data_IF_556033903180
#
_entry.id   IF_556033903180
#
_cell.length_a   1.000
_cell.length_b   1.000
_cell.length_c   1.000
_cell.angle_alpha   90.00
_cell.angle_beta   90.00
_cell.angle_gamma   90.00
#
_symmetry.space_group_name_H-M   'P 1'
#
loop_
_entity.id
_entity.type
_entity.pdbx_description
1 polymer ?
#
# COMPACT_ATOMS: atom_id res chain seq x y z
N UNK A 1 4.81 4.08 4.64
CA UNK A 1 4.47 3.76 3.47
C UNK A 1 3.20 3.42 3.55
N UNK A 2 3.01 2.53 4.23
CA UNK A 2 2.04 1.80 4.34
C UNK A 2 0.52 2.75 5.03
N UNK A 3 1.13 3.09 5.70
CA UNK A 3 0.17 4.22 6.94
C UNK A 3 -0.32 5.06 5.78
N UNK A 4 0.47 5.51 4.92
CA UNK A 4 0.05 6.66 4.21
C UNK A 4 -0.89 5.91 2.76
N UNK A 5 -0.95 5.23 2.62
CA UNK A 5 -2.00 3.87 1.65
C UNK A 5 -3.42 3.74 2.59
N UNK A 6 -3.40 3.74 3.87
CA UNK A 6 -4.42 3.61 4.93
C UNK A 6 -4.94 4.71 5.15
N UNK A 7 -4.08 6.10 5.21
CA UNK A 7 -4.61 7.09 5.41
C UNK A 7 -5.45 7.94 4.18
N UNK A 8 -4.80 7.69 2.94
CA UNK A 8 -5.59 8.38 1.50
C UNK A 8 -6.82 7.68 1.14
N UNK A 9 -6.03 5.80 1.42
CA UNK A 9 -7.93 5.07 1.05
C UNK A 9 -8.80 5.35 2.08
N UNK A 10 -8.38 5.05 3.74
CA UNK A 10 -9.37 5.90 4.17
C UNK A 10 -10.10 7.24 3.79
N UNK A 11 -9.50 7.99 3.89
CA UNK A 11 -10.16 9.67 3.14
C UNK A 11 -11.28 8.99 1.59
N UNK A 12 -10.56 8.57 1.16
CA UNK A 12 -11.39 8.45 0.20
C UNK A 12 -12.25 7.71 -0.04
N UNK A 13 -12.54 6.64 0.67
CA UNK A 13 -13.46 5.51 1.41
C UNK A 13 -15.02 6.74 2.47
N UNK A 14 -14.27 7.66 2.78
CA UNK A 14 -15.21 8.43 3.54
C UNK A 14 -15.56 9.38 2.47
N UNK A 15 -14.49 10.37 1.87
CA UNK A 15 -15.46 10.98 0.65
C UNK A 15 -16.21 10.30 -0.28
N UNK A 16 -16.24 9.34 -0.72
CA UNK A 16 -17.06 8.77 -1.62
C UNK A 16 -18.02 8.41 -0.96
N UNK A 17 -18.05 7.75 -0.05
CA UNK A 17 -19.38 7.21 0.82
C UNK A 17 -20.43 8.53 1.23
N UNK A 18 -19.47 9.70 1.55
CA UNK A 18 -20.28 10.86 2.03
C UNK A 18 -20.86 11.38 0.74
N UNK A 19 -20.28 11.59 -0.16
CA UNK A 19 -20.60 12.21 -1.36
C UNK A 19 -21.87 11.44 -1.46
N UNK A 20 -21.65 9.90 -2.07
CA UNK A 20 -23.41 9.33 -2.27
C UNK A 20 -23.86 9.85 -1.42
N UNK A 21 -24.31 9.60 -0.06
CA UNK A 21 -24.86 9.80 0.99
C UNK A 21 -25.61 11.42 0.93
N UNK A 22 -25.34 12.15 0.12
CA UNK A 22 -25.70 13.42 -0.24
C UNK A 22 -26.02 13.55 -1.56
N UNK A 23 -26.68 12.18 -1.83
CA UNK A 23 -26.91 12.20 -3.35
C UNK A 23 -26.31 12.26 -4.95
N UNK A 24 -24.93 12.30 -4.71
CA UNK A 24 -24.01 12.28 -5.84
C UNK A 24 -24.16 11.01 -6.61
N UNK A 25 -24.87 10.79 -7.88
CA UNK A 25 -25.16 10.08 -8.53
C UNK A 25 -24.21 9.30 -9.51
N UNK A 26 -23.07 10.21 -9.42
CA UNK A 26 -21.76 10.51 -10.24
C UNK A 26 -20.62 8.97 -9.50
N UNK A 27 -20.97 9.45 -7.86
CA UNK A 27 -20.00 8.42 -7.45
C UNK A 27 -19.65 6.83 -7.59
N UNK A 28 -18.79 6.44 -7.91
CA UNK A 28 -18.52 4.85 -7.68
C UNK A 28 -18.10 4.44 -6.80
N UNK A 29 -19.59 3.60 -6.18
CA UNK A 29 -19.16 2.62 -5.14
C UNK A 29 -19.89 1.02 -5.81
N UNK A 30 -18.93 0.14 -5.37
CA UNK A 30 -18.28 -0.06 -3.64
C UNK A 30 -16.86 0.62 -4.44
N UNK A 31 -16.13 0.92 -3.46
CA UNK A 31 -14.90 1.28 -3.73
C UNK A 31 -13.83 -0.31 -3.45
N UNK A 32 -13.02 -0.26 -3.83
CA UNK A 32 -12.00 -1.53 -4.13
C UNK A 32 -10.53 -1.22 -3.99
N UNK A 33 -10.11 -2.30 -3.16
CA UNK A 33 -8.68 -1.39 -2.90
C UNK A 33 -7.62 -1.55 -3.87
N UNK A 34 -6.33 -1.18 -4.19
CA UNK A 34 -5.78 -0.92 -5.67
C UNK A 34 -4.42 -1.48 -5.41
N UNK A 35 -3.64 -1.80 -3.96
CA UNK A 35 -2.31 -1.69 -3.71
C UNK A 35 -2.21 -3.57 -4.35
N UNK A 36 -2.33 -4.19 -4.68
CA UNK A 36 -2.53 -5.53 -5.44
C UNK A 36 -1.97 -5.23 -7.03
N UNK A 37 -0.82 -5.49 -7.64
CA UNK A 37 -1.01 -5.09 -8.66
C UNK A 37 -1.35 -5.74 -9.84
N UNK A 38 -1.39 -7.30 -9.49
CA UNK A 38 -1.93 -8.48 -9.78
C UNK A 38 -3.47 -8.18 -10.53
N UNK A 39 -4.27 -7.53 -9.12
CA UNK A 39 -5.96 -7.05 -8.99
C UNK A 39 -5.95 -5.53 -10.37
N UNK A 40 -5.17 -4.74 -9.82
CA UNK A 40 -5.06 -3.97 -10.87
C UNK A 40 -5.15 -4.16 -12.49
N UNK A 41 -4.13 -4.62 -12.45
CA UNK A 41 -4.09 -5.46 -14.09
C UNK A 41 -5.22 -6.01 -14.20
N UNK A 42 -5.69 -7.26 -13.46
CA UNK A 42 -6.75 -8.04 -13.94
C UNK A 42 -7.63 -6.93 -14.31
N UNK A 43 -8.19 -5.27 -13.48
CA UNK A 43 -9.16 -4.91 -13.83
C UNK A 43 -8.83 -3.82 -15.49
N UNK A 44 -7.79 -3.64 -15.41
CA UNK A 44 -7.55 -2.61 -16.66
C UNK A 44 -7.34 -3.84 -17.75
N UNK A 45 -7.38 -5.07 -17.74
CA UNK A 45 -7.60 -5.91 -18.76
C UNK A 45 -8.92 -6.52 -19.31
N UNK A 46 -9.84 -6.86 -18.10
CA UNK A 46 -10.85 -7.27 -17.89
C UNK A 46 -12.59 -6.45 -17.81
N UNK A 47 -12.02 -4.95 -17.29
CA UNK A 47 -12.91 -4.94 -16.47
C UNK A 47 -12.79 -2.85 -17.10
N UNK A 48 -12.50 -2.47 -18.09
CA UNK A 48 -12.22 -1.08 -18.54
C UNK A 48 -13.20 0.12 -18.55
N UNK A 49 -14.69 -0.56 -18.26
CA UNK A 49 -15.65 -0.06 -17.70
C UNK A 49 -15.45 0.79 -16.45
N UNK A 50 -14.70 0.01 -15.94
CA UNK A 50 -14.77 0.09 -14.15
C UNK A 50 -13.59 0.26 -13.42
N UNK A 51 -12.53 0.80 -14.52
CA UNK A 51 -11.46 1.82 -13.77
C UNK A 51 -11.13 2.71 -12.82
N UNK A 52 -12.17 3.45 -12.75
CA UNK A 52 -12.48 4.33 -11.62
C UNK A 52 -13.33 3.67 -9.95
N UNK A 53 -13.73 2.30 -9.89
CA UNK A 53 -13.59 1.57 -8.97
C UNK A 53 -12.82 1.02 -8.12
N UNK A 54 -11.54 0.51 -8.74
CA UNK A 54 -10.71 0.58 -7.54
C UNK A 54 -10.36 1.83 -6.82
N UNK A 55 -9.53 2.54 -5.74
CA UNK A 55 -8.54 3.15 -5.22
C UNK A 55 -8.29 3.90 -6.06
N UNK A 56 -8.00 5.15 -5.85
CA UNK A 56 -6.72 5.96 -6.68
C UNK A 56 -6.05 5.82 -5.77
N UNK A 57 -5.60 5.25 -4.55
CA UNK A 57 -4.66 5.34 -3.84
C UNK A 57 -3.00 4.65 -3.96
N UNK A 58 -1.90 5.46 -4.18
CA UNK A 58 -0.67 4.30 -4.85
C UNK A 58 -0.52 3.53 -3.55
N UNK A 59 -0.25 2.18 -4.11
CA UNK A 59 0.64 1.39 -3.13
C UNK A 59 1.56 1.55 -2.22
N UNK A 60 2.10 0.88 -0.67
CA UNK A 60 2.79 0.94 -0.22
C UNK A 60 3.99 1.61 -0.62
N UNK A 61 5.16 0.92 -1.11
CA UNK A 61 6.03 0.72 -1.69
C UNK A 61 6.27 2.23 -3.15
N UNK A 62 5.01 2.55 -3.57
CA UNK A 62 4.77 3.36 -4.85
C UNK A 62 4.69 4.61 -3.63
N UNK A 63 3.99 4.52 -2.60
CA UNK A 63 3.87 6.45 -1.96
C UNK A 63 4.99 6.37 -0.95
N UNK A 64 6.13 5.35 -0.78
CA UNK A 64 7.05 5.52 -0.01
C UNK A 64 8.23 5.68 -0.73
N UNK A 65 8.27 5.93 -1.96
CA UNK A 65 9.54 5.52 -3.13
C UNK A 65 9.08 7.25 -3.13
N UNK A 66 7.66 7.72 -3.50
CA UNK A 66 7.62 9.24 -4.05
C UNK A 66 8.38 10.01 -2.50
N UNK A 67 8.06 9.57 -1.48
CA UNK A 67 8.16 10.41 -0.20
C UNK A 67 9.44 10.30 -0.40
N UNK A 68 9.78 9.31 -0.61
CA UNK A 68 11.59 9.21 -0.48
C UNK A 68 12.46 10.00 -1.34
N UNK A 69 12.41 9.97 -2.47
CA UNK A 69 12.64 10.90 -3.44
C UNK A 69 12.21 12.80 -3.59
N UNK A 70 11.00 12.84 -3.11
CA UNK A 70 10.80 14.28 -2.56
C UNK A 70 11.56 14.86 -1.35
N UNK A 71 10.48 14.99 -0.71
CA UNK A 71 10.74 15.12 0.85
C UNK A 71 11.87 14.97 1.25
N UNK A 72 12.32 13.49 1.84
CA UNK A 72 13.52 12.88 2.04
C UNK A 72 15.03 13.49 1.07
N UNK A 73 14.49 13.44 -0.31
CA UNK A 73 15.68 14.00 -0.83
C UNK A 73 16.38 15.52 -0.67
N UNK A 74 14.98 16.44 -0.25
CA UNK A 74 14.97 17.98 0.10
C UNK A 74 15.43 17.88 1.07
N UNK A 75 15.26 16.98 2.33
CA UNK A 75 15.43 17.29 3.45
C UNK A 75 17.19 16.68 3.73
N UNK A 76 18.14 16.33 2.28
CA UNK A 76 18.95 15.47 2.64
C UNK A 76 19.78 17.01 2.15
N UNK A 77 19.12 17.02 0.93
CA UNK A 77 19.63 18.45 0.02
C UNK A 77 20.29 16.97 -1.36
N UNK A 78 19.74 16.32 -1.32
CA UNK A 78 20.10 15.18 -2.45
C UNK A 78 19.63 15.81 -3.57
N UNK A 79 19.81 15.62 -5.26
CA UNK A 79 18.68 15.49 -5.95
C UNK A 79 18.18 14.05 -6.07
N UNK A 80 16.90 13.85 -7.03
CA UNK A 80 15.80 13.14 -6.96
C UNK A 80 16.58 11.76 -7.90
N UNK A 81 17.68 12.29 -8.88
CA UNK A 81 18.14 11.53 -9.35
C UNK A 81 19.37 10.93 -8.66
N UNK A 82 19.87 11.51 -8.08
CA UNK A 82 20.98 10.70 -7.48
C UNK A 82 20.80 9.83 -6.26
N UNK A 83 19.17 9.58 -5.94
CA UNK A 83 18.70 8.71 -4.76
C UNK A 83 18.23 7.85 -5.49
N UNK A 84 18.56 6.27 -5.34
CA UNK A 84 17.96 4.89 -5.74
C UNK A 84 17.37 4.35 -4.39
N UNK A 85 16.06 4.46 -5.07
CA UNK A 85 15.28 3.50 -3.99
C UNK A 85 15.32 1.75 -4.36
N UNK A 86 15.52 1.05 -3.39
CA UNK A 86 15.07 -0.60 -4.00
C UNK A 86 14.14 -0.65 -2.64
N UNK A 87 13.09 -1.30 -3.29
CA UNK A 87 12.09 -2.27 -2.11
C UNK A 87 12.47 -4.17 -2.31
N UNK A 88 12.27 -4.61 -1.06
CA UNK A 88 11.99 -6.06 -0.80
C UNK A 88 10.78 -5.88 -0.37
N UNK A 89 10.36 -6.77 -1.64
CA UNK A 89 9.17 -7.09 -1.73
C UNK A 89 8.70 -8.58 -1.86
N UNK A 90 7.66 -9.35 -1.46
CA UNK A 90 7.34 -10.78 -1.38
C UNK A 90 6.45 -11.16 -2.36
N UNK A 91 6.04 -10.24 -3.28
CA UNK A 91 5.37 -10.60 -4.81
C UNK A 91 6.12 -9.87 -5.45
N UNK A 92 6.20 -10.58 -6.96
CA UNK A 92 7.25 -10.32 -7.96
C UNK A 92 6.21 -9.14 -8.78
N UNK A 93 5.02 -9.07 -8.94
CA UNK A 93 4.01 -7.87 -9.55
C UNK A 93 4.89 -6.86 -9.16
N UNK A 94 5.02 -6.81 -8.05
CA UNK A 94 5.63 -5.38 -7.45
C UNK A 94 6.86 -4.70 -8.37
N UNK A 95 7.74 -5.46 -8.93
CA UNK A 95 8.64 -5.52 -9.94
C UNK A 95 8.08 -4.50 -11.24
N UNK A 96 6.81 -5.15 -11.63
CA UNK A 96 5.92 -4.65 -12.70
C UNK A 96 5.66 -3.68 -12.59
N UNK A 97 4.91 -3.49 -10.81
CA UNK A 97 4.01 -1.86 -10.63
C UNK A 97 5.30 -1.26 -10.74
N UNK A 98 6.52 -1.32 -10.00
CA UNK A 98 7.40 -0.20 -10.06
C UNK A 98 8.31 0.49 -11.48
N UNK A 99 7.94 -0.35 -12.13
CA UNK A 99 8.18 0.38 -13.97
C UNK A 99 7.12 0.88 -14.17
N UNK A 100 6.14 1.10 -14.52
CA UNK A 100 4.95 1.80 -15.04
C UNK A 100 5.37 3.23 -15.05
N UNK A 101 4.84 3.88 -15.99
CA UNK A 101 5.57 5.10 -16.84
C UNK A 101 4.49 6.07 -15.51
N UNK A 102 3.17 5.94 -15.23
CA UNK A 102 2.93 7.07 -14.20
C UNK A 102 3.37 7.36 -13.04
N UNK A 103 4.62 6.11 -12.08
CA UNK A 103 5.34 6.31 -10.98
C UNK A 103 6.65 6.93 -12.12
N UNK A 104 7.00 7.90 -12.98
CA UNK A 104 7.95 8.59 -12.67
C UNK A 104 7.46 10.30 -12.75
N UNK A 105 8.96 10.73 -12.10
CA UNK A 105 8.52 12.40 -12.45
C UNK A 105 9.85 12.61 -13.31
N UNK A 106 9.68 13.08 -14.35
CA UNK A 106 10.44 13.41 -15.56
C UNK A 106 11.70 12.33 -16.03
N UNK A 107 11.15 11.16 -16.40
CA UNK A 107 11.53 9.87 -16.52
C UNK A 107 12.44 9.35 -15.60
N UNK A 108 12.40 10.08 -13.83
CA UNK A 108 12.92 9.18 -12.75
C UNK A 108 11.62 8.59 -11.89
N UNK A 109 12.04 7.26 -11.89
CA UNK A 109 10.77 5.76 -11.22
C UNK A 109 10.60 7.01 -9.48
N UNK A 110 9.94 6.67 -9.20
CA UNK A 110 9.95 6.46 -7.71
C UNK A 110 10.19 5.28 -6.94
N UNK A 111 10.42 4.71 -7.30
CA UNK A 111 11.02 3.23 -7.11
C UNK A 111 11.94 2.26 -8.48
N UNK A 112 13.41 2.67 -8.16
CA UNK A 112 14.44 1.96 -9.14
C UNK A 112 14.37 0.80 -9.27
N UNK A 113 14.19 -0.10 -8.04
CA UNK A 113 14.46 -1.36 -7.95
C UNK A 113 13.36 -2.49 -7.10
N UNK A 114 12.47 -3.25 -7.44
CA UNK A 114 12.36 -3.90 -6.61
C UNK A 114 12.72 -5.49 -6.63
N UNK A 115 13.06 -6.25 -5.65
CA UNK A 115 13.52 -7.56 -5.27
C UNK A 115 12.78 -8.03 -4.48
N UNK A 116 12.64 -9.36 -4.78
CA UNK A 116 11.91 -10.53 -3.96
C UNK A 116 13.23 -10.99 -2.45
N UNK A 117 12.28 -10.96 -1.53
CA UNK A 117 12.46 -11.97 -0.32
C UNK A 117 13.72 -12.89 -0.99
N UNK A 118 13.11 -13.83 -1.85
CA UNK A 118 14.36 -15.10 -2.57
C UNK A 118 15.71 -13.84 -3.04
N UNK A 119 15.68 -13.17 -3.60
CA UNK A 119 16.87 -12.74 -4.77
C UNK A 119 17.61 -12.18 -2.95
N UNK A 120 16.98 -11.01 -2.22
CA UNK A 120 17.87 -10.60 -1.09
C UNK A 120 18.51 -11.37 -0.58
N UNK A 121 17.72 -13.01 -0.06
CA UNK A 121 18.16 -14.31 0.57
C UNK A 121 19.76 -14.58 0.02
N UNK A 122 19.13 -14.94 -1.23
CA UNK A 122 20.62 -15.23 -2.28
C UNK A 122 22.10 -14.09 -2.30
N UNK A 123 21.91 -13.13 -2.20
CA UNK A 123 22.48 -12.03 -1.88
C UNK A 123 23.71 -11.67 -0.64
N UNK A 124 21.99 -12.63 0.71
CA UNK A 124 22.82 -12.52 2.04
C UNK A 124 24.00 -13.57 1.57
N UNK A 125 23.48 -14.58 1.29
CA UNK A 125 24.46 -15.74 1.02
C UNK A 125 25.49 -15.86 0.44
N UNK A 126 25.51 -15.10 -0.70
CA UNK A 126 26.19 -14.67 -1.76
C UNK A 126 27.86 -14.01 -1.10
N UNK A 127 26.88 -12.98 -0.67
CA UNK A 127 28.56 -11.88 0.37
C UNK A 127 28.83 -12.63 1.49
N UNK A 128 28.58 -14.30 1.93
CA UNK A 128 28.67 -14.26 3.13
C UNK A 128 28.37 -14.22 4.58
N UNK A 129 27.48 -13.39 4.24
CA UNK A 129 26.76 -12.24 5.59
C UNK A 129 25.95 -13.67 6.54
N UNK A 130 26.48 -13.91 7.67
CA UNK A 130 25.80 -14.72 8.73
C UNK A 130 24.53 -13.97 9.00
N UNK A 131 23.45 -13.95 8.44
CA UNK A 131 22.34 -12.72 9.24
C UNK A 131 21.95 -13.03 10.57
N UNK A 132 21.90 -14.32 11.32
CA UNK A 132 21.30 -14.74 12.39
C UNK A 132 22.09 -14.30 13.27
N UNK A 133 23.46 -14.18 12.80
CA UNK A 133 24.50 -13.12 13.84
C UNK A 133 24.73 -11.73 13.99
N UNK A 134 23.69 -11.16 13.23
CA UNK A 134 23.53 -9.59 13.18
C UNK A 134 22.88 -8.66 14.74
N UNK A 135 23.47 -7.73 14.79
CA UNK A 135 23.13 -6.97 16.01
C UNK A 135 21.87 -6.31 15.44
N UNK A 136 21.12 -6.23 16.52
CA UNK A 136 19.55 -5.56 16.28
C UNK A 136 20.09 -4.01 15.93
N UNK A 137 19.89 -3.33 14.76
CA UNK A 137 19.74 -1.87 14.79
C UNK A 137 18.44 -1.29 14.31
N UNK A 138 18.27 -0.38 14.70
CA UNK A 138 17.28 0.69 14.53
C UNK A 138 17.03 0.93 12.86
N UNK A 139 15.67 1.20 12.63
CA UNK A 139 14.99 2.31 11.17
C UNK A 139 16.11 3.08 11.15
N UNK A 140 15.88 3.37 9.86
CA UNK A 140 16.59 4.98 9.72
C UNK A 140 15.20 5.97 9.78
N UNK A 141 15.97 6.90 10.50
CA UNK A 141 14.65 8.27 10.76
C UNK A 141 14.44 9.51 9.48
N UNK A 142 13.37 10.09 9.25
CA UNK A 142 12.36 9.90 10.18
C UNK A 142 11.49 8.79 9.22
N UNK A 143 12.01 8.13 8.30
CA UNK A 143 11.14 7.62 7.17
C UNK A 143 11.02 6.32 7.50
N UNK A 144 12.11 5.53 8.31
CA UNK A 144 11.94 3.92 8.66
C UNK A 144 11.11 3.69 9.93
N UNK A 145 10.45 4.79 10.93
CA UNK A 145 9.56 4.28 12.06
C UNK A 145 8.05 4.38 11.21
N UNK A 146 8.22 3.13 11.63
CA UNK A 146 6.47 2.38 11.33
C UNK A 146 5.16 2.38 12.25
N UNK A 147 4.19 2.67 12.16
CA UNK A 147 3.14 2.67 13.01
C UNK A 147 2.26 1.15 13.23
N UNK A 148 2.31 0.72 14.29
CA UNK A 148 1.69 -0.71 14.36
C UNK A 148 0.76 -0.45 13.64
N UNK A 149 -0.49 -0.12 12.34
CA UNK A 149 -0.88 -0.37 11.69
C UNK A 149 -0.43 -0.45 10.16
N UNK A 150 0.67 -0.37 9.78
CA UNK A 150 1.68 -0.98 9.10
C UNK A 150 2.21 -2.11 9.42
N UNK A 151 1.99 -2.80 10.52
CA UNK A 151 2.66 -3.65 10.82
C UNK A 151 1.69 -5.16 10.89
N UNK A 152 0.01 -4.82 10.52
CA UNK A 152 -0.62 -5.85 10.36
C UNK A 152 -1.11 -5.33 8.84
N UNK A 153 -0.45 -4.36 7.74
CA UNK A 153 -0.55 -4.65 6.40
C UNK A 153 -0.11 -5.61 6.22
N UNK A 154 1.07 -6.82 6.58
CA UNK A 154 1.13 -7.96 6.12
C UNK A 154 0.83 -8.76 6.27
N UNK A 155 -0.55 -8.73 7.24
CA UNK A 155 -1.30 -10.05 7.25
C UNK A 155 -2.56 -10.08 6.00
N UNK A 156 -3.01 -11.17 6.29
CA UNK A 156 -4.33 -11.06 5.21
C UNK A 156 -5.50 -10.18 5.68
N UNK A 157 -6.08 -9.54 4.57
CA UNK A 157 -6.87 -8.62 5.42
C UNK A 157 -6.58 -7.23 6.31
N UNK A 158 -5.63 -7.28 6.23
CA UNK A 158 -4.63 -6.13 7.14
C UNK A 158 -5.04 -4.69 6.66
N UNK A 159 -4.93 -4.65 4.76
CA UNK A 159 -5.20 -3.65 4.26
C UNK A 159 -6.44 -3.08 4.76
N UNK A 160 -7.57 -3.46 4.31
CA UNK A 160 -8.92 -3.58 4.13
C UNK A 160 -9.18 -2.61 6.03
N UNK A 161 -9.01 -3.89 7.00
CA UNK A 161 -9.07 -3.63 7.77
C UNK A 161 -8.68 -2.43 8.73
N UNK A 162 -7.71 -2.20 8.26
CA UNK A 162 -6.90 -0.86 8.47
C UNK A 162 -7.34 0.55 8.18
N UNK A 163 -7.88 0.27 6.48
CA UNK A 163 -8.61 1.06 6.06
C UNK A 163 -9.78 2.02 6.54
N UNK A 164 -10.74 0.83 7.01
CA UNK A 164 -12.23 0.82 7.14
C UNK A 164 -11.97 1.10 8.99
N UNK A 165 -10.69 0.33 9.88
CA UNK A 165 -10.81 1.38 10.71
C UNK A 165 -10.24 2.33 10.85
N UNK A 166 -9.37 3.13 10.08
CA UNK A 166 -9.21 4.98 10.11
C UNK A 166 -10.28 5.46 9.88
N UNK A 167 -11.39 4.69 8.34
CA UNK A 167 -12.26 5.64 8.13
C UNK A 167 -13.46 5.95 8.93
N UNK A 168 -13.38 4.78 10.03
CA UNK A 168 -14.46 4.66 11.42
C UNK A 168 -13.71 5.71 12.21
N UNK A 169 -12.91 5.67 12.78
CA UNK A 169 -12.59 5.95 13.80
C UNK A 169 -12.27 7.46 13.74
N UNK A 170 -12.12 8.14 12.02
CA UNK A 170 -12.03 9.94 12.03
C UNK A 170 -13.14 10.08 11.99
N UNK A 171 -14.51 9.47 11.51
CA UNK A 171 -16.34 9.86 11.16
C UNK A 171 -16.83 9.88 12.75
N UNK A 172 -16.72 8.99 13.36
CA UNK A 172 -17.24 8.38 14.95
C UNK A 172 -16.54 8.97 16.25
N UNK A 173 -15.35 9.10 15.87
CA UNK A 173 -14.67 9.48 17.35
C UNK A 173 -14.06 8.44 18.13
N UNK A 174 -15.06 7.53 17.79
CA UNK A 174 -15.15 5.83 18.73
C UNK A 174 -13.73 5.21 17.98
N UNK A 175 -13.42 4.16 18.56
CA UNK A 175 -12.02 2.68 18.61
C UNK A 175 -13.06 2.05 17.94
N UNK A 176 -12.86 1.80 16.58
CA UNK A 176 -12.91 0.46 15.84
C UNK A 176 -12.86 -1.10 17.32
N UNK A 177 -13.92 -1.29 17.58
CA UNK A 177 -13.39 -2.79 17.76
C UNK A 177 -12.73 -3.53 16.97
N UNK A 178 -12.60 -5.07 17.57
CA UNK A 178 -11.32 -6.29 16.40
C UNK A 178 -12.13 -6.65 15.51
N UNK A 179 -12.33 -6.53 14.45
CA UNK A 179 -13.27 -7.12 13.01
C UNK A 179 -12.71 -8.57 13.04
N UNK A 180 -14.44 -9.43 13.05
CA UNK A 180 -14.04 -10.90 12.65
C UNK A 180 -15.11 -10.92 11.37
N UNK A 181 -13.59 -10.96 10.30
CA UNK A 181 -13.83 -11.27 9.19
C UNK A 181 -14.38 -13.09 8.79
N UNK A 182 -15.76 -13.31 9.15
CA UNK A 182 -16.80 -14.56 8.24
C UNK A 182 -16.56 -14.96 7.17
N UNK A 183 -16.33 -16.50 6.73
CA UNK A 183 -16.56 -16.95 5.15
C UNK A 183 -17.39 -16.61 4.53
N UNK A 184 -17.59 -16.59 3.72
CA UNK A 184 -18.97 -16.50 3.01
C UNK A 184 -19.33 -17.52 2.42
N UNK A 185 -20.53 -18.23 2.64
CA UNK A 185 -21.00 -19.66 2.36
C UNK A 185 -21.10 -19.83 1.16
N UNK A 186 -20.35 -21.07 0.47
CA UNK A 186 -20.37 -21.62 -1.33
C UNK A 186 -19.28 -20.41 -2.14
N UNK A 187 -18.53 -19.63 -0.80
CA UNK A 187 -17.64 -18.80 -1.18
C UNK A 187 -15.87 -19.33 -0.98
N UNK A 188 -15.80 -20.01 -1.20
CA UNK A 188 -14.28 -20.51 -0.47
C UNK A 188 -13.00 -19.03 -0.78
N UNK A 189 -12.55 -18.45 -0.11
CA UNK A 189 -11.29 -17.81 0.05
C UNK A 189 -12.27 -16.23 0.35
N UNK A 190 -13.21 -16.08 0.09
CA UNK A 190 -13.77 -14.91 0.19
C UNK A 190 -14.37 -14.85 2.02
N UNK A 191 -14.64 -13.42 2.34
CA UNK A 191 -14.54 -13.30 3.51
C UNK A 191 -15.35 -11.65 3.31
N UNK A 192 -16.31 -11.85 4.93
CA UNK A 192 -16.98 -10.49 4.75
C UNK A 192 -16.82 -10.36 6.70
N UNK A 193 -17.28 -8.53 6.91
CA UNK A 193 -17.31 -8.44 8.16
C UNK A 193 -18.49 -7.09 8.16
N UNK A 194 -19.23 -7.20 9.15
CA UNK A 194 -20.21 -5.94 9.15
C UNK A 194 -19.44 -4.84 10.12
N UNK A 195 -19.75 -3.27 10.17
CA UNK A 195 -19.71 -3.02 11.54
C UNK A 195 -20.86 -2.01 11.02
N UNK A 196 -20.93 -1.35 12.60
CA UNK A 196 -22.45 -0.24 12.89
C UNK A 196 -22.64 0.65 12.21
#
# INVERSE_FOLDING_TARGET
GADMTIMEEGTELLDRLTRHLNGDKNVKLPILTSCCPGWVNFFEHNFNDMLDVPSSAKSPQQMFGAIAKTYFADKMSVKREDLVVVSVMPCLAKKYEAQRDEFKVNGNPDVDFSISTRELAHLIKEFNINFADLADEDFDRPLGESTGAAVIFGATGGVIEAAVRTAYEVHTGKKLPKMDFTELRGMEGIRSATID
#
